data_IF_553470692623
#
_entry.id   IF_553470692623
#
_cell.length_a   1.000
_cell.length_b   1.000
_cell.length_c   1.000
_cell.angle_alpha   90.00
_cell.angle_beta   90.00
_cell.angle_gamma   90.00
#
_symmetry.space_group_name_H-M   'P 1'
#
loop_
_entity.id
_entity.type
_entity.pdbx_description
1 polymer ?
#
# COMPACT_ATOMS: atom_id res chain seq x y z
N UNK A 1 -40.88 14.57 25.42
CA UNK A 1 -41.50 15.81 25.04
C UNK A 1 -41.05 16.34 26.01
N UNK A 2 -39.99 17.12 25.52
CA UNK A 2 -40.19 18.27 27.19
C UNK A 2 -41.27 19.40 27.03
N UNK A 3 -42.14 19.31 28.32
CA UNK A 3 -43.32 19.71 28.39
C UNK A 3 -43.77 21.08 28.71
N UNK A 4 -42.95 21.88 28.33
CA UNK A 4 -42.87 23.55 28.14
C UNK A 4 -42.29 24.54 27.63
N UNK A 5 -41.41 23.54 26.34
CA UNK A 5 -40.47 24.49 25.50
C UNK A 5 -41.04 25.09 24.49
N UNK A 6 -41.20 26.47 23.96
CA UNK A 6 -41.62 27.29 22.57
C UNK A 6 -41.35 26.28 21.51
N UNK A 7 -41.80 26.65 20.37
CA UNK A 7 -41.55 25.91 19.17
C UNK A 7 -40.33 26.18 18.54
N UNK A 8 -39.65 27.76 19.02
CA UNK A 8 -38.77 28.49 18.78
C UNK A 8 -37.78 27.63 19.05
N UNK A 9 -37.39 27.06 20.17
CA UNK A 9 -36.52 26.55 20.88
C UNK A 9 -36.60 25.59 20.54
N UNK A 10 -37.61 24.50 20.13
CA UNK A 10 -37.63 23.25 19.57
C UNK A 10 -36.71 23.19 18.50
N UNK A 11 -37.25 24.26 17.13
CA UNK A 11 -36.25 23.81 16.20
C UNK A 11 -34.70 24.26 16.34
N UNK A 12 -34.79 25.60 16.95
CA UNK A 12 -32.59 25.69 17.25
C UNK A 12 -32.36 24.09 18.26
N UNK A 13 -32.75 23.52 18.53
CA UNK A 13 -32.28 22.49 19.26
C UNK A 13 -32.34 21.70 18.38
N UNK A 14 -33.05 21.22 17.52
CA UNK A 14 -32.97 20.33 16.53
C UNK A 14 -32.13 20.54 15.14
N UNK A 15 -31.73 22.28 14.92
CA UNK A 15 -30.61 22.22 14.22
C UNK A 15 -29.35 22.05 14.82
N UNK A 16 -28.89 22.27 16.08
CA UNK A 16 -27.78 22.49 17.05
C UNK A 16 -27.81 20.85 17.03
N UNK A 17 -28.70 20.00 17.15
CA UNK A 17 -28.76 18.52 16.70
C UNK A 17 -28.08 17.93 15.70
N UNK A 18 -28.33 18.54 14.76
CA UNK A 18 -28.09 17.83 13.43
C UNK A 18 -26.57 18.76 13.00
N UNK A 19 -26.30 19.63 14.14
CA UNK A 19 -25.10 20.34 13.66
C UNK A 19 -24.37 18.80 14.32
N UNK A 20 -24.23 18.90 15.48
CA UNK A 20 -23.57 18.24 16.54
C UNK A 20 -23.30 16.87 15.99
N UNK A 21 -24.75 16.19 15.20
CA UNK A 21 -24.40 14.79 14.60
C UNK A 21 -23.58 14.79 13.24
N UNK A 22 -23.37 15.86 12.64
CA UNK A 22 -22.23 16.21 11.71
C UNK A 22 -21.10 16.12 12.19
N UNK A 23 -20.86 17.11 13.40
CA UNK A 23 -19.39 17.06 13.23
C UNK A 23 -19.22 15.70 14.38
N UNK A 24 -19.73 14.94 14.86
CA UNK A 24 -19.67 13.30 15.47
C UNK A 24 -19.24 12.77 14.49
N UNK A 25 -19.68 13.06 13.18
CA UNK A 25 -19.16 12.09 12.24
C UNK A 25 -17.91 12.54 11.25
N UNK A 26 -16.70 13.57 11.45
CA UNK A 26 -15.92 14.16 11.49
C UNK A 26 -15.08 12.74 11.77
N UNK A 27 -13.53 12.13 11.67
CA UNK A 27 -12.54 11.38 11.47
C UNK A 27 -11.93 12.13 12.67
N UNK A 28 -11.75 12.81 13.19
CA UNK A 28 -11.27 13.88 14.50
C UNK A 28 -11.91 12.73 15.40
N UNK A 29 -13.12 12.68 15.55
CA UNK A 29 -13.92 12.09 16.73
C UNK A 29 -13.93 10.65 16.92
N UNK A 30 -13.19 9.83 15.67
CA UNK A 30 -13.46 8.64 15.94
C UNK A 30 -12.82 7.60 17.32
N UNK A 31 -11.86 8.45 17.92
CA UNK A 31 -10.80 8.44 18.88
C UNK A 31 -11.32 8.08 19.76
N UNK A 32 -12.51 9.18 20.19
CA UNK A 32 -13.55 9.41 21.68
C UNK A 32 -14.61 8.47 21.89
N UNK A 33 -14.38 8.11 22.53
CA UNK A 33 -15.26 6.74 23.50
C UNK A 33 -16.16 7.38 24.41
N UNK A 34 -17.29 6.51 24.70
CA UNK A 34 -18.17 6.76 25.93
C UNK A 34 -16.85 7.63 26.98
N UNK A 35 -17.47 8.63 27.43
CA UNK A 35 -16.72 9.45 28.58
C UNK A 35 -17.18 8.48 29.99
N UNK A 36 -15.86 7.85 30.36
CA UNK A 36 -16.11 7.05 31.55
C UNK A 36 -15.88 7.66 33.01
N UNK A 37 -15.74 8.85 32.79
CA UNK A 37 -15.87 9.78 34.06
C UNK A 37 -14.17 10.43 33.72
N UNK A 38 -14.13 11.50 34.15
CA UNK A 38 -12.61 12.12 33.98
C UNK A 38 -11.74 11.00 35.26
N UNK A 39 -10.65 10.70 34.84
CA UNK A 39 -9.80 10.12 36.05
C UNK A 39 -9.10 11.40 36.19
N UNK A 40 -10.05 12.30 36.99
CA UNK A 40 -9.25 13.51 37.38
C UNK A 40 -8.75 13.09 38.75
N UNK A 41 -6.82 13.09 38.58
CA UNK A 41 -6.52 13.10 38.92
C UNK A 41 -6.22 14.49 40.35
N UNK A 42 -5.94 14.35 41.30
CA UNK A 42 -6.50 15.62 42.40
C UNK A 42 -5.72 17.05 41.59
N UNK A 43 -6.27 17.95 41.49
CA UNK A 43 -6.01 19.51 41.04
C UNK A 43 -5.36 19.80 42.17
N UNK A 44 -5.25 19.37 43.28
CA UNK A 44 -4.38 19.83 44.39
C UNK A 44 -2.87 18.89 43.95
N UNK A 45 -2.59 18.04 43.85
CA UNK A 45 -1.46 17.21 43.43
C UNK A 45 -1.24 18.02 41.48
N UNK A 46 -2.30 18.44 41.08
CA UNK A 46 -1.73 19.19 39.73
C UNK A 46 -1.19 20.66 40.41
N UNK A 47 -1.37 21.16 40.83
CA UNK A 47 -1.01 22.69 40.95
C UNK A 47 -1.06 23.36 42.66
N UNK A 48 -0.60 22.34 43.76
CA UNK A 48 -0.35 22.84 44.92
C UNK A 48 1.29 23.03 44.38
N UNK A 49 2.19 24.13 45.02
CA UNK A 49 3.46 23.93 45.28
C UNK A 49 4.51 22.85 45.96
N UNK A 50 4.78 22.25 45.31
CA UNK A 50 5.55 20.62 46.18
C UNK A 50 4.50 19.88 45.66
N UNK A 51 3.61 19.47 45.71
CA UNK A 51 2.98 18.05 45.05
C UNK A 51 2.87 17.98 43.64
N UNK A 52 2.70 19.20 43.00
CA UNK A 52 2.68 19.10 41.30
C UNK A 52 4.56 19.01 41.26
N UNK A 53 5.78 19.09 41.79
CA UNK A 53 7.09 18.25 41.46
C UNK A 53 6.65 17.33 41.79
N UNK A 54 6.07 15.98 42.66
CA UNK A 54 5.95 14.92 43.13
C UNK A 54 5.23 14.35 42.44
N UNK A 55 4.21 15.07 41.95
CA UNK A 55 3.45 14.60 40.90
C UNK A 55 3.77 14.38 39.35
N UNK A 56 4.99 15.65 38.82
CA UNK A 56 5.75 15.10 37.41
C UNK A 56 6.21 14.37 37.76
N UNK A 57 6.98 14.36 38.85
CA UNK A 57 8.34 13.00 39.35
C UNK A 57 7.74 11.55 38.74
N UNK A 58 6.36 11.57 39.63
CA UNK A 58 5.85 10.09 39.66
C UNK A 58 5.36 9.80 38.38
N UNK A 59 4.42 10.81 37.45
CA UNK A 59 3.85 10.90 36.01
C UNK A 59 5.56 10.36 35.54
N UNK A 60 6.67 10.95 35.08
CA UNK A 60 7.67 10.23 34.84
C UNK A 60 8.44 9.08 34.63
N UNK A 61 7.99 8.48 36.24
CA UNK A 61 8.47 7.22 36.69
C UNK A 61 7.53 6.50 36.32
N UNK A 62 6.09 6.74 36.13
CA UNK A 62 5.05 5.45 35.32
C UNK A 62 5.32 5.40 34.20
N UNK A 63 5.23 6.73 33.12
CA UNK A 63 5.63 6.61 31.78
C UNK A 63 6.92 5.93 31.61
N UNK A 64 8.19 6.00 32.24
CA UNK A 64 9.14 5.65 32.01
C UNK A 64 8.97 3.90 32.31
N UNK A 65 8.29 3.66 33.38
CA UNK A 65 7.84 2.20 33.80
C UNK A 65 7.37 1.50 32.89
N UNK A 66 6.47 2.21 31.98
CA UNK A 66 5.33 1.59 30.70
C UNK A 66 6.11 1.87 29.57
N UNK A 67 7.10 2.70 29.00
CA UNK A 67 8.62 2.57 28.56
C UNK A 67 9.02 1.43 28.33
N UNK A 68 9.60 1.21 29.65
CA UNK A 68 10.35 -0.32 30.13
C UNK A 68 10.02 -1.16 30.02
N UNK A 69 8.65 -1.64 30.41
CA UNK A 69 7.61 -2.72 30.82
C UNK A 69 7.47 -2.95 28.65
N UNK A 70 7.09 -1.73 28.06
CA UNK A 70 6.55 -2.64 26.49
C UNK A 70 7.85 -2.14 25.92
N UNK A 71 9.05 -1.97 26.40
CA UNK A 71 10.38 -2.31 25.94
C UNK A 71 10.46 -4.26 25.98
N UNK A 72 10.08 -4.26 27.45
CA UNK A 72 10.36 -5.87 27.73
C UNK A 72 9.27 -6.46 27.18
N UNK A 73 8.02 -6.13 26.79
CA UNK A 73 7.10 -6.48 25.61
C UNK A 73 7.18 -7.22 24.22
N UNK A 74 7.95 -5.95 23.95
CA UNK A 74 8.82 -6.08 22.54
C UNK A 74 9.84 -7.02 22.28
N UNK A 75 10.69 -7.19 23.47
CA UNK A 75 11.52 -8.24 23.33
C UNK A 75 10.94 -9.96 23.90
N UNK A 76 9.67 -9.69 24.11
CA UNK A 76 8.69 -10.88 23.97
C UNK A 76 8.64 -11.41 22.82
N UNK A 77 8.48 -10.59 21.72
CA UNK A 77 7.93 -11.13 20.48
C UNK A 77 8.89 -11.61 19.77
N UNK A 78 8.66 -12.65 18.63
CA UNK A 78 9.36 -13.75 18.11
C UNK A 78 10.46 -13.06 16.98
N UNK A 79 11.66 -12.99 16.87
CA UNK A 79 12.74 -12.16 15.89
C UNK A 79 11.86 -12.27 14.35
N UNK A 80 11.02 -13.52 14.44
CA UNK A 80 11.03 -13.61 12.41
C UNK A 80 9.51 -12.38 12.49
N UNK A 81 8.76 -12.18 13.68
CA UNK A 81 7.81 -11.35 13.86
C UNK A 81 8.52 -9.91 13.69
N UNK A 82 9.35 -9.52 14.60
CA UNK A 82 10.29 -8.01 14.28
C UNK A 82 10.81 -7.94 13.06
N UNK A 83 11.57 -8.93 12.28
CA UNK A 83 11.97 -8.56 11.21
C UNK A 83 10.65 -8.54 10.35
N UNK A 84 9.81 -9.04 10.43
CA UNK A 84 8.45 -9.03 9.35
C UNK A 84 7.92 -7.61 9.55
N UNK A 85 7.88 -6.85 10.51
CA UNK A 85 7.79 -5.73 10.97
C UNK A 85 8.43 -4.92 10.70
N UNK A 86 9.61 -5.26 10.59
CA UNK A 86 11.18 -3.86 10.12
C UNK A 86 10.99 -4.18 8.68
N UNK A 87 10.60 -5.57 7.88
CA UNK A 87 10.70 -5.27 6.83
C UNK A 87 9.33 -4.14 5.82
N UNK A 88 8.35 -4.48 6.68
CA UNK A 88 6.81 -3.58 6.07
C UNK A 88 6.98 -2.14 6.21
N UNK A 89 8.07 -1.63 7.30
CA UNK A 89 8.39 -0.54 7.79
C UNK A 89 9.08 -0.11 6.21
N UNK A 90 10.33 -0.55 6.14
CA UNK A 90 11.66 -0.27 5.53
C UNK A 90 11.11 -0.36 3.74
N UNK A 91 10.03 -1.20 3.41
CA UNK A 91 8.98 -1.06 2.26
C UNK A 91 8.65 -0.09 2.25
N UNK A 92 7.99 0.72 3.09
CA UNK A 92 6.92 1.77 3.05
C UNK A 92 7.90 2.77 3.30
N UNK A 93 9.19 3.18 3.45
CA UNK A 93 9.95 4.37 3.20
C UNK A 93 10.64 4.27 1.85
N UNK A 94 10.91 2.73 1.53
CA UNK A 94 11.24 3.02 0.07
C UNK A 94 10.12 3.46 -0.87
N UNK A 95 8.95 2.73 -1.02
CA UNK A 95 8.18 2.90 -1.81
C UNK A 95 7.41 5.00 -1.95
N UNK A 96 7.43 5.21 -0.08
CA UNK A 96 7.65 7.01 -0.36
C UNK A 96 8.21 7.55 -1.21
N UNK A 97 9.32 7.24 -0.74
CA UNK A 97 10.67 8.19 -1.48
C UNK A 97 10.78 7.62 -3.07
N UNK A 98 10.14 6.90 -3.94
CA UNK A 98 10.32 6.68 -5.11
C UNK A 98 8.78 7.19 -5.68
N UNK A 99 7.88 7.31 -4.92
CA UNK A 99 7.01 8.14 -5.19
C UNK A 99 7.20 10.13 -4.97
N UNK A 100 8.12 10.20 -4.13
CA UNK A 100 8.49 11.19 -4.33
C UNK A 100 7.43 11.98 -3.84
N UNK A 101 6.82 11.45 -2.29
CA UNK A 101 5.70 12.13 -1.35
C UNK A 101 5.98 11.91 -0.43
N UNK A 102 5.37 13.55 0.17
CA UNK A 102 5.51 14.01 1.67
C UNK A 102 4.74 13.62 2.44
N UNK A 103 4.71 14.08 3.79
CA UNK A 103 4.06 13.19 4.70
C UNK A 103 2.40 13.52 5.13
N UNK A 104 2.07 14.22 4.03
CA UNK A 104 1.07 14.89 3.99
C UNK A 104 -0.10 14.18 3.12
N UNK A 105 1.33 13.36 2.11
CA UNK A 105 0.49 12.20 1.00
C UNK A 105 0.43 10.82 1.34
N UNK A 106 0.36 10.67 2.69
CA UNK A 106 0.50 9.38 3.68
C UNK A 106 -0.69 9.18 4.38
N UNK A 107 -1.65 8.25 3.73
CA UNK A 107 -2.44 8.29 5.40
C UNK A 107 -3.07 7.04 5.35
N UNK A 108 -2.54 6.95 6.76
CA UNK A 108 -2.07 5.64 7.56
C UNK A 108 -3.86 4.89 8.16
N UNK A 109 -4.28 4.42 7.49
CA UNK A 109 -5.40 3.20 7.53
C UNK A 109 -4.99 2.58 8.63
N UNK A 110 -5.67 2.47 9.79
CA UNK A 110 -5.93 1.36 11.37
C UNK A 110 -4.22 1.08 11.54
N UNK A 111 -3.64 2.21 12.20
CA UNK A 111 -2.02 2.51 12.16
C UNK A 111 -2.32 1.52 13.60
N UNK A 112 -1.24 0.53 13.52
CA UNK A 112 -0.74 0.60 14.59
C UNK A 112 -0.44 1.23 15.26
N UNK A 113 -1.05 2.07 16.80
CA UNK A 113 -0.85 2.79 17.53
C UNK A 113 -0.13 1.92 18.78
N UNK A 114 1.02 2.72 18.82
CA UNK A 114 1.86 2.27 20.54
C UNK A 114 1.06 2.33 21.47
N UNK A 115 0.39 1.65 22.08
CA UNK A 115 -0.90 2.10 23.52
C UNK A 115 -0.25 2.89 24.42
N UNK A 116 -0.41 2.74 25.40
CA UNK A 116 0.22 3.43 26.49
C UNK A 116 1.37 2.42 27.50
N UNK A 117 1.76 1.40 27.02
CA UNK A 117 2.28 0.23 27.36
C UNK A 117 3.33 -0.21 26.22
N UNK A 118 3.61 0.60 25.66
CA UNK A 118 4.26 0.40 24.10
C UNK A 118 4.08 -0.85 23.58
N UNK A 119 2.91 -1.61 23.70
CA UNK A 119 2.79 -2.47 22.67
C UNK A 119 1.97 -2.24 21.74
N UNK A 120 2.16 -2.84 20.40
CA UNK A 120 2.01 -2.58 19.00
C UNK A 120 1.01 -3.48 18.61
N UNK A 121 -0.61 -3.37 19.63
CA UNK A 121 -1.48 -3.67 19.13
C UNK A 121 -2.76 -3.33 18.26
N UNK A 122 -3.03 -4.43 16.93
CA UNK A 122 -3.92 -3.38 16.29
C UNK A 122 -5.73 -4.09 16.57
N UNK A 123 -5.97 -3.72 16.62
CA UNK A 123 -7.40 -3.64 17.19
C UNK A 123 -7.68 -5.81 16.57
N UNK A 124 -8.24 -6.28 16.91
CA UNK A 124 -9.15 -6.97 16.70
C UNK A 124 -9.83 -6.90 15.12
N UNK A 125 -9.25 -7.60 13.66
CA UNK A 125 -10.11 -7.57 12.84
C UNK A 125 -9.26 -6.37 11.30
N UNK A 126 -8.61 -6.03 12.30
CA UNK A 126 -7.34 -4.66 11.54
C UNK A 126 -6.73 -5.10 10.78
N UNK A 127 -6.20 -4.54 9.88
CA UNK A 127 -4.76 -4.47 9.31
C UNK A 127 -4.20 -2.98 9.37
N UNK A 128 -3.14 -2.83 9.20
CA UNK A 128 -2.11 -2.22 8.84
C UNK A 128 -2.18 -1.64 7.60
N UNK A 129 -2.70 -0.50 7.18
CA UNK A 129 -2.57 -0.16 5.48
C UNK A 129 -2.33 1.28 5.48
N UNK A 130 -0.90 0.98 4.53
CA UNK A 130 -0.73 2.59 4.22
C UNK A 130 -1.20 3.07 2.60
N UNK A 131 -1.99 4.21 2.84
CA UNK A 131 -2.41 4.72 1.61
C UNK A 131 -1.52 5.89 1.28
N UNK A 132 -0.84 5.66 -0.34
CA UNK A 132 0.24 6.31 -0.61
C UNK A 132 -1.16 7.75 -1.70
N UNK A 133 -0.98 8.75 -1.43
CA UNK A 133 -2.32 9.18 -2.26
C UNK A 133 -1.55 11.13 -2.78
N UNK A 134 -1.44 11.35 -3.85
CA UNK A 134 -1.06 12.52 -4.63
C UNK A 134 -2.00 13.38 -5.30
N UNK A 135 -2.16 14.31 -5.11
CA UNK A 135 -3.92 15.40 -5.48
C UNK A 135 -4.49 14.55 -5.67
N UNK A 136 -4.97 13.53 -4.30
CA UNK A 136 -6.32 12.60 -3.93
C UNK A 136 -6.82 11.51 -5.16
N UNK A 137 -5.31 11.71 -6.16
CA UNK A 137 -5.19 10.37 -6.71
C UNK A 137 -4.44 9.05 -5.87
N UNK A 138 -4.83 8.13 -5.80
CA UNK A 138 -4.50 6.79 -5.40
C UNK A 138 -3.24 6.43 -6.23
N UNK A 139 -1.80 6.46 -5.61
CA UNK A 139 -0.92 5.97 -6.27
C UNK A 139 -0.53 4.58 -5.91
N UNK A 140 -0.49 4.07 -4.70
CA UNK A 140 -0.12 2.88 -4.03
C UNK A 140 -1.18 2.34 -2.72
N UNK A 141 -1.08 1.25 -2.38
CA UNK A 141 -1.44 1.03 -0.84
C UNK A 141 -0.26 -0.03 -0.55
N UNK A 142 -0.15 -0.37 0.32
CA UNK A 142 0.83 -1.35 1.13
C UNK A 142 0.03 -1.68 2.42
N UNK A 143 0.22 -3.01 2.71
CA UNK A 143 -0.73 -3.67 3.41
C UNK A 143 -0.09 -4.93 4.51
N UNK A 144 0.05 -4.40 5.31
CA UNK A 144 0.80 -5.94 6.49
C UNK A 144 -0.18 -6.64 7.41
N UNK A 145 0.13 -7.75 6.64
CA UNK A 145 -1.10 -9.05 7.20
C UNK A 145 -2.20 -8.89 7.52
N UNK A 146 -2.80 -8.77 6.18
CA UNK A 146 -3.77 -8.92 5.54
C UNK A 146 -4.51 -10.19 6.05
N UNK A 147 -5.73 -10.29 7.05
CA UNK A 147 -6.05 -11.35 7.73
C UNK A 147 -7.84 -11.25 6.88
N UNK A 148 -8.06 -12.17 6.78
CA UNK A 148 -9.47 -12.79 6.34
C UNK A 148 -9.80 -12.55 7.66
N UNK A 149 -11.44 -11.69 7.70
CA UNK A 149 -12.33 -11.96 8.79
C UNK A 149 -12.58 -13.24 9.60
N UNK A 150 -13.09 -13.26 10.30
CA UNK A 150 -13.26 -15.03 10.55
C UNK A 150 -14.83 -15.62 9.91
N UNK A 151 -15.86 -14.56 9.35
CA UNK A 151 -16.44 -14.92 8.65
C UNK A 151 -16.58 -15.03 6.95
N UNK A 152 -15.52 -14.81 6.45
CA UNK A 152 -15.50 -15.39 5.19
C UNK A 152 -14.13 -15.61 4.85
N UNK A 153 -14.19 -17.04 4.90
CA UNK A 153 -13.24 -17.95 4.73
C UNK A 153 -12.65 -17.53 3.19
N UNK A 154 -12.91 -16.84 2.07
CA UNK A 154 -12.99 -16.90 0.80
C UNK A 154 -11.90 -15.50 0.73
N UNK A 155 -11.20 -14.51 1.70
CA UNK A 155 -10.94 -13.15 1.38
C UNK A 155 -9.60 -13.13 1.57
N UNK A 156 -9.06 -12.28 1.25
CA UNK A 156 -7.70 -12.13 1.82
C UNK A 156 -7.08 -11.23 2.60
N UNK A 157 -8.31 -10.46 3.14
CA UNK A 157 -8.43 -9.00 4.09
C UNK A 157 -7.98 -7.78 3.16
N UNK A 158 -8.08 -8.17 2.03
CA UNK A 158 -8.30 -7.22 0.79
C UNK A 158 -9.11 -6.95 0.05
N UNK A 159 -9.73 -5.86 -0.40
CA UNK A 159 -11.04 -5.40 -1.38
C UNK A 159 -10.46 -6.56 -2.92
N UNK A 160 -11.68 -7.20 -3.01
CA UNK A 160 -11.66 -8.06 -4.60
C UNK A 160 -11.05 -8.88 -4.85
N UNK A 161 -9.98 -9.41 -3.49
CA UNK A 161 -8.77 -10.36 -3.52
C UNK A 161 -9.65 -11.51 -2.28
N UNK A 162 -9.44 -12.84 -3.25
CA UNK A 162 -10.33 -13.94 -2.99
C UNK A 162 -9.15 -14.97 -3.17
N UNK A 163 -9.74 -15.86 -2.01
CA UNK A 163 -8.52 -17.63 -1.96
C UNK A 163 -9.55 -18.53 -2.10
N UNK A 164 -10.20 -18.89 -3.27
CA UNK A 164 -11.32 -20.14 -2.92
C UNK A 164 -11.15 -20.98 -2.19
N UNK A 165 -9.66 -21.67 -2.19
CA UNK A 165 -9.30 -23.24 -1.47
C UNK A 165 -8.89 -22.99 -0.08
N UNK A 166 -7.76 -22.39 0.01
CA UNK A 166 -6.93 -22.56 1.07
C UNK A 166 -6.49 -21.42 1.41
N UNK A 167 -6.68 -20.82 2.95
CA UNK A 167 -6.37 -18.90 2.98
C UNK A 167 -5.17 -19.21 3.00
N UNK A 168 -4.39 -18.38 2.37
CA UNK A 168 -3.35 -17.35 2.11
C UNK A 168 -3.01 -16.54 2.98
N UNK A 169 -1.65 -16.02 3.34
CA UNK A 169 -1.90 -15.02 4.12
C UNK A 169 -0.29 -14.93 3.86
N UNK A 170 -0.06 -13.79 3.01
CA UNK A 170 0.86 -12.88 2.33
C UNK A 170 1.67 -11.88 3.72
N UNK A 171 2.62 -11.62 3.95
CA UNK A 171 2.79 -10.63 5.12
C UNK A 171 3.21 -8.93 4.60
N UNK A 172 3.15 -9.02 3.30
CA UNK A 172 3.08 -7.31 3.22
C UNK A 172 2.53 -7.88 1.46
N UNK A 173 1.59 -6.96 1.21
CA UNK A 173 1.28 -6.85 0.21
C UNK A 173 1.21 -5.11 -0.38
N UNK A 174 1.72 -4.96 -1.51
CA UNK A 174 2.25 -3.78 -2.50
C UNK A 174 0.98 -3.78 -3.47
N UNK A 175 0.31 -2.37 -3.23
CA UNK A 175 -0.54 -2.31 -4.35
C UNK A 175 -0.20 -1.18 -5.44
N UNK A 176 0.40 -1.01 -6.71
CA UNK A 176 0.87 0.01 -7.35
C UNK A 176 -0.85 0.63 -8.16
N UNK A 177 -1.37 1.42 -8.16
CA UNK A 177 -2.58 2.04 -8.59
C UNK A 177 -2.36 2.38 -10.36
N UNK A 178 -2.29 1.71 -11.41
CA UNK A 178 -2.17 2.29 -12.75
C UNK A 178 -3.72 3.16 -13.91
N UNK A 179 -3.03 3.84 -14.12
CA UNK A 179 -4.43 4.60 -15.09
C UNK A 179 -4.19 4.69 -16.87
N UNK A 180 -2.89 3.86 -16.83
CA UNK A 180 -2.52 3.96 -18.57
C UNK A 180 -3.57 3.01 -18.79
N UNK A 181 -3.84 1.92 -18.73
CA UNK A 181 -4.74 0.99 -19.39
C UNK A 181 -6.14 0.81 -18.81
N UNK A 182 -6.38 0.77 -17.40
CA UNK A 182 -7.31 0.77 -17.00
C UNK A 182 -7.84 2.01 -15.82
N UNK A 183 -8.72 2.39 -16.15
CA UNK A 183 -8.81 3.63 -14.07
C UNK A 183 -8.90 2.65 -13.35
N UNK A 184 -8.22 2.99 -12.27
CA UNK A 184 -8.22 2.23 -11.15
C UNK A 184 -7.16 0.96 -11.00
N UNK A 185 -6.70 0.32 -12.15
CA UNK A 185 -5.98 -0.76 -12.28
C UNK A 185 -4.95 -0.79 -11.26
N UNK A 186 -5.28 -2.25 -10.41
CA UNK A 186 -4.11 -2.61 -9.64
C UNK A 186 -3.33 -3.42 -9.92
N UNK A 187 -2.05 -3.26 -9.40
CA UNK A 187 -1.38 -4.49 -10.22
C UNK A 187 -0.49 -4.60 -8.42
N UNK A 188 -0.75 -6.07 -7.87
CA UNK A 188 -0.37 -6.59 -6.96
C UNK A 188 0.87 -7.27 -7.16
N UNK A 189 1.91 -7.09 -5.81
CA UNK A 189 3.16 -7.36 -5.71
C UNK A 189 3.03 -8.34 -3.94
N UNK A 190 3.53 -8.93 -3.92
CA UNK A 190 3.30 -9.95 -2.92
C UNK A 190 5.32 -10.22 -2.25
N UNK A 191 5.10 -9.59 -0.89
CA UNK A 191 6.66 -9.64 -0.35
C UNK A 191 6.20 -10.47 0.88
N UNK A 192 7.14 -11.34 1.30
CA UNK A 192 7.32 -12.30 2.14
C UNK A 192 8.38 -12.54 3.47
N UNK A 193 8.41 -12.12 4.69
CA UNK A 193 9.11 -11.66 5.32
C UNK A 193 9.92 -13.06 5.94
N UNK A 194 11.19 -13.26 5.84
CA UNK A 194 11.66 -14.70 6.32
C UNK A 194 12.53 -15.02 6.74
N UNK A 195 12.92 -14.48 8.79
CA UNK A 195 14.20 -14.30 9.00
C UNK A 195 14.96 -15.60 9.12
N UNK A 196 15.47 -16.37 7.98
CA UNK A 196 16.10 -17.87 7.66
C UNK A 196 17.20 -17.72 6.77
N UNK A 197 18.55 -18.41 7.09
CA UNK A 197 19.03 -19.08 5.70
C UNK A 197 19.21 -20.30 4.97
N UNK A 198 19.50 -20.80 3.93
CA UNK A 198 19.25 -21.55 3.80
C UNK A 198 20.60 -23.03 3.42
N UNK A 199 21.48 -21.52 3.13
CA UNK A 199 22.77 -21.83 2.76
C UNK A 199 23.45 -20.70 1.89
N UNK A 200 24.96 -20.93 1.61
CA UNK A 200 25.51 -19.93 0.02
C UNK A 200 25.51 -20.90 -0.87
N UNK A 201 25.17 -19.66 -2.20
CA UNK A 201 25.29 -20.08 -3.50
C UNK A 201 26.49 -20.43 -3.92
N UNK A 202 27.09 -20.79 -4.73
CA UNK A 202 28.43 -21.22 -5.32
C UNK A 202 29.32 -19.71 -5.26
N UNK A 203 28.51 -18.55 -5.53
CA UNK A 203 29.39 -17.56 -5.39
C UNK A 203 29.56 -16.67 -3.64
N UNK A 204 28.96 -17.68 -2.88
CA UNK A 204 28.74 -17.22 -1.28
C UNK A 204 28.08 -16.48 -0.62
N UNK A 205 27.08 -16.13 -2.17
CA UNK A 205 25.90 -15.16 -1.74
C UNK A 205 24.70 -16.36 -0.39
N UNK A 206 24.15 -15.63 0.39
CA UNK A 206 23.26 -16.33 1.21
C UNK A 206 22.15 -16.64 0.36
N UNK A 207 21.20 -17.68 0.57
CA UNK A 207 19.90 -18.16 -0.17
C UNK A 207 19.12 -17.80 0.84
N UNK A 208 17.85 -17.50 0.33
CA UNK A 208 16.31 -17.72 0.71
C UNK A 208 16.14 -19.89 1.05
N UNK A 209 15.53 -19.71 2.13
CA UNK A 209 14.60 -21.21 2.12
C UNK A 209 13.99 -21.69 0.97
N UNK A 210 14.42 -22.36 0.28
CA UNK A 210 13.18 -23.22 -0.44
C UNK A 210 11.91 -23.18 -0.69
N UNK A 211 11.38 -23.51 0.73
CA UNK A 211 10.06 -23.64 1.19
C UNK A 211 9.12 -22.10 0.74
N UNK A 212 9.99 -21.04 1.11
CA UNK A 212 9.50 -19.48 1.21
C UNK A 212 9.14 -19.48 -0.49
N UNK A 213 10.11 -20.00 -0.68
CA UNK A 213 10.10 -19.33 -2.54
C UNK A 213 9.04 -20.42 -3.13
N UNK A 214 8.71 -22.06 -2.92
CA UNK A 214 7.80 -22.58 -3.45
C UNK A 214 5.92 -21.71 -2.58
N UNK A 215 6.52 -21.24 -1.31
CA UNK A 215 5.21 -20.20 -0.97
C UNK A 215 4.79 -18.93 -1.61
N UNK A 216 5.75 -18.29 -2.66
CA UNK A 216 5.66 -17.10 -3.34
C UNK A 216 4.86 -17.74 -4.63
N UNK A 217 5.04 -19.27 -5.22
CA UNK A 217 4.07 -19.95 -6.35
C UNK A 217 3.24 -20.00 -5.61
N UNK A 218 2.96 -20.66 -4.80
CA UNK A 218 1.54 -21.22 -3.71
C UNK A 218 0.50 -19.73 -3.66
N UNK A 219 1.29 -18.80 -3.34
CA UNK A 219 0.40 -17.22 -3.06
C UNK A 219 -0.14 -16.86 -4.62
N UNK A 220 0.75 -16.51 -5.70
CA UNK A 220 0.61 -16.43 -7.01
C UNK A 220 -0.61 -17.06 -7.97
N UNK A 221 -0.75 -17.81 -7.18
CA UNK A 221 -1.68 -19.34 -8.08
C UNK A 221 -3.20 -19.51 -7.02
N UNK A 222 -2.82 -19.08 -6.03
CA UNK A 222 -4.25 -19.47 -5.18
C UNK A 222 -5.21 -18.09 -4.81
N UNK A 223 -4.63 -16.41 -4.83
CA UNK A 223 -4.92 -15.50 -4.64
C UNK A 223 -5.35 -14.91 -6.29
N UNK A 224 -6.37 -14.38 -6.05
CA UNK A 224 -7.54 -14.27 -7.28
C UNK A 224 -7.95 -12.96 -7.34
N UNK A 225 -7.78 -12.28 -8.19
CA UNK A 225 -9.48 -11.22 -8.18
C UNK A 225 -10.33 -11.27 -8.52
N UNK A 226 -11.50 -11.13 -7.93
CA UNK A 226 -13.52 -11.06 -8.14
C UNK A 226 -13.33 -10.20 -7.93
N UNK A 227 -13.67 -9.88 -9.26
CA UNK A 227 -14.50 -9.00 -10.40
C UNK A 227 -16.20 -8.75 -9.53
N UNK A 228 -16.36 -8.07 -8.84
CA UNK A 228 -17.83 -7.54 -8.44
C UNK A 228 -19.01 -7.63 -8.97
N UNK A 229 -18.78 -7.33 -10.45
CA UNK A 229 -19.93 -7.42 -11.53
C UNK A 229 -19.90 -8.45 -12.24
N UNK A 230 -18.77 -9.46 -12.65
CA UNK A 230 -18.93 -10.06 -13.42
C UNK A 230 -18.94 -11.72 -12.77
N UNK A 231 -18.29 -11.62 -11.42
CA UNK A 231 -18.00 -12.68 -10.21
C UNK A 231 -17.05 -13.32 -11.18
N UNK A 232 -16.16 -13.32 -11.97
CA UNK A 232 -15.47 -14.08 -13.12
C UNK A 232 -14.07 -13.45 -12.03
N UNK A 233 -13.21 -15.08 -12.06
CA UNK A 233 -11.62 -14.97 -11.40
C UNK A 233 -10.86 -14.37 -12.59
N UNK A 234 -10.11 -13.15 -11.98
CA UNK A 234 -9.35 -12.79 -12.84
C UNK A 234 -8.08 -12.67 -11.79
N UNK A 235 -6.69 -12.63 -12.39
CA UNK A 235 -5.54 -12.45 -12.15
C UNK A 235 -4.86 -11.77 -11.68
N UNK A 236 -4.45 -10.85 -10.78
CA UNK A 236 -4.26 -9.54 -10.49
C UNK A 236 -2.62 -9.76 -9.95
N UNK A 237 -2.42 -11.00 -9.06
CA UNK A 237 -0.76 -10.69 -8.58
C UNK A 237 0.18 -11.45 -9.54
N UNK A 238 0.99 -10.07 -9.61
CA UNK A 238 1.80 -10.08 -10.77
C UNK A 238 3.35 -10.91 -10.27
N UNK A 239 3.95 -10.64 -8.98
CA UNK A 239 4.39 -11.84 -8.90
C UNK A 239 4.97 -11.22 -6.98
N UNK A 240 5.84 -12.26 -6.13
CA UNK A 240 6.08 -12.60 -5.21
C UNK A 240 7.55 -12.60 -4.48
N UNK A 241 7.78 -11.84 -4.08
CA UNK A 241 9.02 -11.77 -3.41
C UNK A 241 9.91 -12.14 -2.01
N UNK A 242 10.27 -12.79 -1.69
CA UNK A 242 10.89 -12.90 -0.57
C UNK A 242 11.95 -11.86 0.11
N UNK A 243 11.98 -11.24 1.65
CA UNK A 243 12.66 -10.52 2.37
C UNK A 243 13.39 -11.29 2.56
N UNK A 244 14.77 -11.22 3.08
CA UNK A 244 15.04 -12.18 4.32
C UNK A 244 16.69 -11.64 4.52
N UNK A 245 17.21 -11.92 5.60
CA UNK A 245 18.53 -11.23 6.39
C UNK A 245 19.87 -12.32 5.72
N UNK A 246 19.93 -11.89 4.47
CA UNK A 246 21.24 -12.65 3.90
C UNK A 246 22.27 -11.63 3.63
N UNK A 247 23.40 -12.28 3.65
CA UNK A 247 24.24 -11.45 3.14
C UNK A 247 25.18 -11.61 1.52
N UNK A 248 25.80 -11.05 0.88
CA UNK A 248 26.26 -10.44 -0.43
C UNK A 248 26.61 -9.77 -0.56
N UNK A 249 28.17 -10.01 -1.60
CA UNK A 249 28.68 -8.91 -2.49
C UNK A 249 27.46 -8.77 -3.71
N UNK A 250 26.84 -6.95 -3.56
CA UNK A 250 25.69 -6.73 -4.47
C UNK A 250 25.95 -6.69 -5.90
N UNK A 251 27.19 -7.29 -6.35
CA UNK A 251 27.60 -7.80 -7.79
C UNK A 251 27.17 -9.15 -7.91
N UNK A 252 27.61 -9.88 -6.96
CA UNK A 252 26.99 -11.27 -6.80
C UNK A 252 25.67 -11.81 -6.49
N UNK A 253 25.23 -10.64 -5.79
CA UNK A 253 23.86 -10.79 -5.37
C UNK A 253 22.34 -10.27 -6.85
N UNK A 254 23.29 -9.36 -7.29
CA UNK A 254 22.76 -9.08 -8.70
C UNK A 254 22.30 -10.44 -9.55
N UNK A 255 23.48 -11.12 -9.88
CA UNK A 255 23.86 -12.06 -11.11
C UNK A 255 23.28 -13.78 -10.05
N UNK A 256 22.60 -13.73 -8.68
CA UNK A 256 22.32 -14.75 -8.29
C UNK A 256 21.19 -15.34 -8.55
N UNK A 257 21.05 -16.60 -8.48
CA UNK A 257 19.83 -17.55 -9.01
C UNK A 257 18.51 -16.58 -8.92
N UNK A 258 18.61 -16.18 -7.32
CA UNK A 258 16.89 -16.02 -7.06
C UNK A 258 16.43 -14.63 -7.40
N UNK A 259 17.91 -13.83 -7.57
CA UNK A 259 17.53 -12.56 -8.43
C UNK A 259 17.19 -12.42 -10.23
N UNK A 260 18.08 -13.42 -10.40
CA UNK A 260 17.21 -13.64 -12.31
C UNK A 260 15.99 -14.49 -12.23
N UNK A 261 15.53 -15.12 -11.13
CA UNK A 261 14.58 -15.58 -11.19
C UNK A 261 12.98 -14.61 -11.41
N UNK A 262 14.10 -13.11 -10.74
CA UNK A 262 12.91 -12.35 -10.71
C UNK A 262 12.25 -11.73 -12.30
N UNK A 263 13.73 -11.68 -13.10
CA UNK A 263 12.98 -11.25 -14.52
C UNK A 263 12.75 -12.37 -15.59
N UNK A 264 12.77 -13.88 -15.14
CA UNK A 264 12.07 -14.64 -15.94
C UNK A 264 10.73 -15.23 -15.41
N UNK A 265 10.09 -15.14 -13.66
CA UNK A 265 8.93 -16.21 -14.08
C UNK A 265 8.00 -14.65 -12.36
N UNK A 266 8.82 -13.45 -12.67
CA UNK A 266 8.62 -12.40 -11.28
C UNK A 266 8.46 -12.99 -9.80
N UNK A 267 9.49 -14.34 -9.87
CA UNK A 267 9.32 -14.74 -8.46
C UNK A 267 10.89 -14.68 -7.79
N UNK A 268 11.22 -14.45 -7.05
CA UNK A 268 12.68 -14.21 -6.38
C UNK A 268 12.70 -13.59 -4.89
N UNK A 269 14.17 -13.17 -4.73
CA UNK A 269 14.39 -12.86 -3.21
C UNK A 269 15.50 -11.80 -3.41
N UNK A 270 15.20 -10.90 -2.39
CA UNK A 270 15.73 -9.83 -1.70
C UNK A 270 16.99 -10.23 -0.54
N UNK A 271 17.93 -9.55 -0.34
CA UNK A 271 18.62 -9.64 0.91
C UNK A 271 18.36 -8.10 1.42
N UNK A 272 17.84 -8.34 2.63
CA UNK A 272 17.13 -6.92 3.26
C UNK A 272 17.80 -7.17 4.82
N UNK A 273 18.68 -6.47 4.79
CA UNK A 273 19.24 -6.15 6.60
C UNK A 273 19.58 -4.91 7.28
N UNK A 274 19.26 -4.75 8.54
CA UNK A 274 18.93 -3.20 9.17
C UNK A 274 20.91 -2.68 8.88
N UNK A 275 20.65 -1.57 8.45
CA UNK A 275 21.96 -1.11 8.09
C UNK A 275 22.77 -1.43 6.89
N UNK A 276 22.11 -2.50 6.01
CA UNK A 276 23.07 -2.74 4.97
C UNK A 276 22.61 -1.94 3.46
N UNK A 277 23.47 -0.71 3.11
CA UNK A 277 22.56 -0.04 1.84
C UNK A 277 22.49 -0.53 0.81
N UNK A 278 23.60 -1.22 0.64
CA UNK A 278 23.95 -1.95 -0.75
C UNK A 278 23.16 -2.76 -1.36
N UNK A 279 22.60 -3.60 -0.39
CA UNK A 279 21.61 -5.07 -0.75
C UNK A 279 20.12 -4.06 -0.86
N UNK A 280 20.42 -2.99 -0.15
CA UNK A 280 18.82 -2.27 0.05
C UNK A 280 18.49 -1.57 -1.16
N UNK A 281 19.90 -1.31 -1.96
CA UNK A 281 19.37 -0.53 -3.15
C UNK A 281 18.87 -1.54 -4.47
N UNK A 282 19.21 -2.78 -4.28
CA UNK A 282 18.82 -3.76 -5.50
C UNK A 282 16.96 -3.54 -5.31
N UNK A 283 16.87 -3.46 -3.97
CA UNK A 283 14.89 -4.04 -3.92
C UNK A 283 14.61 -2.02 -4.26
N UNK A 284 15.36 -1.11 -3.94
CA UNK A 284 15.15 0.18 -4.25
C UNK A 284 15.03 0.68 -6.03
N UNK A 285 15.49 -0.14 -6.88
CA UNK A 285 15.90 -0.18 -8.14
C UNK A 285 14.93 -0.58 -8.68
N UNK A 286 14.73 -2.06 -7.81
CA UNK A 286 12.96 -2.91 -8.68
C UNK A 286 11.69 -1.92 -8.09
N UNK A 287 11.57 -1.88 -7.28
CA UNK A 287 10.61 -1.02 -6.79
C UNK A 287 10.38 0.38 -7.44
N UNK A 288 11.19 0.89 -8.12
CA UNK A 288 11.35 2.00 -8.95
C UNK A 288 11.04 1.71 -10.39
N UNK A 289 11.49 0.67 -10.87
CA UNK A 289 11.39 0.12 -11.91
C UNK A 289 9.58 -0.33 -12.20
N UNK A 290 9.22 -1.27 -11.30
CA UNK A 290 7.57 -1.41 -10.93
C UNK A 290 6.77 -0.15 -10.83
N UNK A 291 7.41 0.90 -10.27
CA UNK A 291 6.28 1.89 -10.52
C UNK A 291 6.75 3.08 -11.80
N UNK A 292 7.99 2.82 -12.61
CA UNK A 292 8.36 3.49 -13.66
C UNK A 292 7.12 2.51 -14.87
N UNK A 293 7.52 0.96 -14.77
CA UNK A 293 6.82 0.69 -15.89
C UNK A 293 5.94 0.73 -16.37
N UNK A 294 5.27 0.99 -17.77
CA UNK A 294 3.79 0.96 -18.25
C UNK A 294 2.98 -0.20 -18.15
N UNK A 295 1.63 -0.03 -17.48
CA UNK A 295 0.94 -1.23 -17.32
C UNK A 295 1.02 -2.35 -18.58
N UNK A 296 1.03 -1.96 -19.59
CA UNK A 296 1.51 -2.90 -20.88
C UNK A 296 2.55 -3.29 -21.07
N UNK A 297 3.61 -2.91 -20.32
CA UNK A 297 5.00 -3.60 -20.33
C UNK A 297 5.20 -4.41 -19.43
N UNK A 298 4.48 -4.19 -17.78
CA UNK A 298 4.34 -5.57 -17.07
C UNK A 298 3.29 -6.64 -17.26
N UNK A 299 2.62 -6.29 -17.75
CA UNK A 299 1.43 -7.53 -18.45
C UNK A 299 2.13 -8.09 -19.93
N UNK A 300 2.54 -7.74 -20.41
CA UNK A 300 3.27 -8.63 -21.82
C UNK A 300 4.41 -9.87 -21.28
N UNK A 301 5.00 -9.09 -19.57
CA UNK A 301 6.11 -10.11 -19.20
C UNK A 301 5.16 -11.03 -18.50
N UNK A 302 4.38 -11.15 -17.94
CA UNK A 302 3.22 -11.80 -17.62
C UNK A 302 2.87 -13.37 -18.36
N UNK A 303 3.74 -14.43 -17.74
CA UNK A 303 3.89 -15.56 -18.68
C UNK A 303 2.16 -15.91 -18.45
N UNK A 304 2.08 -16.15 -20.32
CA UNK A 304 0.47 -16.83 -20.45
C UNK A 304 0.35 -18.29 -20.12
N UNK A 305 -0.79 -19.02 -20.07
CA UNK A 305 -1.06 -20.21 -19.85
C UNK A 305 -0.69 -20.72 -21.54
N UNK A 306 -0.17 -22.40 -21.76
CA UNK A 306 0.10 -22.35 -23.08
C UNK A 306 -1.27 -22.41 -24.34
N UNK A 307 -1.36 -21.55 -25.34
CA UNK A 307 -2.37 -21.53 -25.84
C UNK A 307 -3.13 -20.26 -25.26
N UNK A 308 -2.88 -19.52 -24.02
CA UNK A 308 -3.83 -18.28 -24.30
C UNK A 308 -3.01 -16.89 -24.62
N UNK A 309 -3.79 -16.20 -25.32
CA UNK A 309 -3.10 -15.13 -26.13
C UNK A 309 -3.72 -14.03 -25.15
N UNK A 310 -2.81 -12.94 -24.73
CA UNK A 310 -2.57 -12.25 -24.09
C UNK A 310 -2.62 -10.93 -24.87
N UNK A 311 -4.12 -10.36 -25.60
CA UNK A 311 -4.21 -9.27 -26.12
C UNK A 311 -4.44 -7.83 -25.16
N UNK A 312 -3.18 -7.07 -25.35
CA UNK A 312 -3.71 -5.48 -24.29
C UNK A 312 -4.14 -5.06 -25.73
N UNK A 313 -5.42 -4.36 -25.62
CA UNK A 313 -5.94 -3.62 -26.83
C UNK A 313 -5.16 -2.15 -26.75
N UNK A 314 -4.31 -2.17 -27.90
CA UNK A 314 -4.19 -0.97 -28.14
C UNK A 314 -5.38 -0.07 -28.46
N UNK A 315 -5.13 0.98 -27.15
CA UNK A 315 -6.14 1.79 -27.86
C UNK A 315 -5.90 3.01 -28.62
N UNK A 316 -6.67 2.88 -29.86
CA UNK A 316 -6.72 3.88 -31.30
C UNK A 316 -8.09 5.37 -30.60
N UNK A 317 -7.07 6.33 -30.60
CA UNK A 317 -7.86 7.50 -30.24
C UNK A 317 -8.27 7.62 -31.98
N UNK A 318 -9.61 7.84 -32.09
CA UNK A 318 -9.94 8.23 -33.36
C UNK A 318 -10.74 9.84 -33.39
N UNK A 319 -10.07 10.28 -33.79
CA UNK A 319 -10.41 12.15 -33.79
C UNK A 319 -11.07 12.71 -34.70
N UNK A 320 -12.30 13.04 -34.73
CA UNK A 320 -12.90 13.61 -36.07
C UNK A 320 -11.99 14.63 -35.89
N UNK A 321 -11.31 15.02 -36.95
CA UNK A 321 -10.74 16.77 -37.30
C UNK A 321 -11.93 17.41 -38.52
N UNK A 322 -12.33 18.61 -37.30
CA UNK A 322 -13.03 19.15 -38.56
C UNK A 322 -12.83 20.11 -39.29
N UNK A 323 -12.77 21.26 -39.88
CA UNK A 323 -12.35 22.35 -40.80
C UNK A 323 -12.02 23.32 -40.24
N UNK A 324 -10.62 23.01 -40.12
CA UNK A 324 -9.92 23.78 -39.27
C UNK A 324 -9.72 25.33 -39.53
N UNK A 325 -9.91 26.27 -38.56
CA UNK A 325 -9.26 27.75 -39.15
C UNK A 325 -8.24 28.53 -39.53
N UNK A 326 -7.72 27.50 -39.12
CA UNK A 326 -6.21 27.61 -39.96
C UNK A 326 -5.96 27.34 -41.60
N UNK A 327 -5.18 28.32 -42.03
CA UNK A 327 -5.08 27.82 -43.42
C UNK A 327 -4.23 26.90 -43.79
N UNK A 328 -4.54 26.21 -44.77
CA UNK A 328 -3.86 24.94 -45.10
C UNK A 328 -3.70 23.78 -44.56
N UNK A 329 -4.11 23.79 -43.41
CA UNK A 329 -4.18 22.80 -42.34
C UNK A 329 -4.82 21.72 -42.79
N UNK A 330 -5.87 21.47 -43.28
CA UNK A 330 -6.83 20.67 -44.27
C UNK A 330 -6.13 19.71 -45.02
N UNK A 331 -5.13 20.44 -46.31
CA UNK A 331 -4.23 19.95 -47.14
C UNK A 331 -3.06 19.02 -46.61
N UNK A 332 -2.44 20.21 -45.51
CA UNK A 332 -1.30 19.14 -45.13
C UNK A 332 -1.39 18.03 -44.21
N UNK A 333 -2.92 17.55 -43.57
CA UNK A 333 -3.38 16.93 -42.49
C UNK A 333 -3.72 15.22 -43.76
N UNK A 334 -4.52 15.88 -44.92
CA UNK A 334 -4.76 15.14 -45.90
C UNK A 334 -3.47 14.54 -46.95
N UNK A 335 -2.11 14.95 -46.85
CA UNK A 335 -1.06 14.78 -47.53
C UNK A 335 -0.39 14.21 -46.55
N UNK A 336 0.08 13.78 -45.04
CA UNK A 336 0.13 13.33 -44.17
C UNK A 336 1.32 14.29 -43.44
N UNK A 337 1.05 15.43 -43.87
CA UNK A 337 2.41 16.66 -43.44
C UNK A 337 2.43 17.56 -42.32
N UNK A 338 1.14 17.20 -41.29
CA UNK A 338 0.84 18.12 -40.70
C UNK A 338 1.73 18.37 -39.47
N UNK A 339 2.02 18.82 -38.73
CA UNK A 339 2.82 19.57 -37.68
C UNK A 339 1.86 19.40 -36.35
N UNK A 340 1.09 19.38 -36.36
CA UNK A 340 -0.65 19.14 -35.59
C UNK A 340 -1.61 18.24 -35.59
N UNK A 341 -2.08 17.41 -35.19
CA UNK A 341 -3.30 16.41 -35.44
C UNK A 341 -4.34 17.01 -34.88
N UNK A 342 -4.53 17.98 -34.28
CA UNK A 342 -5.62 18.24 -32.88
C UNK A 342 -6.40 19.76 -32.99
N UNK A 343 -7.73 19.95 -33.57
CA UNK A 343 -7.99 21.17 -33.96
C UNK A 343 -9.08 21.71 -32.93
N UNK A 344 -9.16 20.99 -31.51
CA UNK A 344 -10.72 21.12 -30.72
C UNK A 344 -9.75 22.60 -29.56
N UNK A 345 -10.90 22.99 -28.87
CA UNK A 345 -10.62 23.82 -27.92
C UNK A 345 -9.77 22.89 -26.54
N UNK A 346 -10.34 21.86 -26.49
CA UNK A 346 -9.79 20.92 -25.30
C UNK A 346 -9.44 19.98 -25.65
N UNK A 347 -8.36 19.22 -25.39
CA UNK A 347 -7.86 18.07 -26.03
C UNK A 347 -8.79 16.91 -24.88
N UNK A 348 -9.28 15.99 -25.75
CA UNK A 348 -10.40 15.33 -25.14
C UNK A 348 -9.79 14.00 -23.88
N UNK A 349 -8.74 13.52 -23.46
CA UNK A 349 -8.15 13.20 -23.14
C UNK A 349 -6.84 13.73 -22.27
N UNK A 350 -6.96 13.07 -20.77
CA UNK A 350 -5.33 13.54 -19.99
C UNK A 350 -4.02 13.03 -20.37
N UNK A 351 -4.15 11.87 -22.07
CA UNK A 351 -2.85 11.71 -22.16
C UNK A 351 -2.00 12.46 -23.02
N UNK A 352 -1.00 12.76 -22.22
CA UNK A 352 0.40 12.96 -23.92
C UNK A 352 0.60 13.54 -24.66
N UNK A 353 0.36 14.34 -25.23
CA UNK A 353 0.63 13.98 -27.30
C UNK A 353 1.62 13.11 -27.25
N UNK A 354 2.45 13.40 -26.54
CA UNK A 354 4.05 12.62 -26.73
C UNK A 354 3.61 11.30 -26.68
N UNK A 355 2.88 10.53 -26.68
CA UNK A 355 2.55 8.72 -26.11
C UNK A 355 1.49 8.39 -27.58
N UNK A 356 1.12 9.65 -28.21
CA UNK A 356 -0.05 9.15 -29.28
C UNK A 356 1.16 8.77 -30.30
N UNK A 357 0.56 7.49 -31.24
CA UNK A 357 1.13 6.95 -32.47
C UNK A 357 0.46 7.35 -33.50
N UNK A 358 0.50 8.02 -34.50
CA UNK A 358 -0.39 8.40 -35.28
C UNK A 358 -0.11 7.65 -37.14
N UNK A 359 -1.80 6.75 -37.01
CA UNK A 359 -1.57 5.80 -38.35
C UNK A 359 -1.70 7.16 -39.05
N UNK A 360 -1.30 7.05 -40.22
CA UNK A 360 -1.39 8.27 -41.58
C UNK A 360 -2.63 7.20 -42.96
#
# INVERSE_FOLDING_TARGET
>A
AVKNASDVMKDDMQATLTTLKHLQRNPFFRTVGNYKGMNQESLALQKATGYSQVYRTWSLLQRSYSLNDGIYRLQTKDIATLYEIWCFIEVSHIVKEKLHLSDEDIYHRNRMEMNGLFTWDLGKGEHSCILFKKDNVELAELIYNPKSSEHENNSVGITDLVVPTVPQKPDIVLQLTKNDLQKGMKMTYLFDAKYRIDGKDKNGVDVPPEDAINQMHRYRDAIYYKDCQSNALKKEVIGGYILFPGDGEPTDVAVSKFRKTIDEVNIGAFPLRPKDTHNRLLLEQFIEELIQNKSHETISKVIPQKGALLQVPNRLLVGLAGNSSRPEYTQSFLDGNATLYYTGAKFPTPITLHDLHYFV
#
